data_IF_160153562370
#
_entry.id   IF_160153562370
#
_cell.length_a   1.000
_cell.length_b   1.000
_cell.length_c   1.000
_cell.angle_alpha   90.00
_cell.angle_beta   90.00
_cell.angle_gamma   90.00
#
_symmetry.space_group_name_H-M   'P 1'
#
loop_
_entity.id
_entity.type
_entity.pdbx_description
1 polymer ?
#
# COMPACT_ATOMS: atom_id res chain seq x y z
N UNK A 1 -33.39 41.19 32.41
CA UNK A 1 -31.62 42.06 31.97
C UNK A 1 -30.93 41.32 32.83
N UNK A 2 -30.84 40.26 31.96
CA UNK A 2 -30.05 39.51 30.87
C UNK A 2 -28.69 40.03 30.80
N UNK A 3 -27.65 38.54 30.46
CA UNK A 3 -26.61 38.55 29.98
C UNK A 3 -26.47 36.79 29.71
N UNK A 4 -26.30 37.03 28.17
CA UNK A 4 -26.05 36.35 27.52
C UNK A 4 -24.69 36.46 26.14
N UNK A 5 -24.33 35.33 25.47
CA UNK A 5 -23.20 36.09 24.87
C UNK A 5 -21.66 36.25 25.02
N UNK A 6 -20.73 35.63 24.62
CA UNK A 6 -20.22 34.88 23.15
C UNK A 6 -19.71 33.71 23.28
N UNK A 7 -20.08 32.80 22.53
CA UNK A 7 -19.17 31.42 22.44
C UNK A 7 -19.59 30.33 21.14
N UNK A 8 -19.34 31.73 19.73
CA UNK A 8 -19.41 31.24 18.70
C UNK A 8 -18.09 31.69 17.52
N UNK A 9 -16.84 30.93 17.29
CA UNK A 9 -15.77 31.80 16.94
C UNK A 9 -15.01 29.87 17.07
N UNK A 10 -14.93 28.78 17.37
CA UNK A 10 -14.10 28.10 16.68
C UNK A 10 -14.42 27.27 15.05
N UNK A 11 -15.97 26.29 15.42
CA UNK A 11 -16.61 26.18 14.40
C UNK A 11 -16.27 26.50 12.84
N UNK A 12 -16.07 27.81 12.74
CA UNK A 12 -15.94 28.46 11.44
C UNK A 12 -14.39 28.39 11.16
N UNK A 13 -13.68 28.14 11.20
CA UNK A 13 -11.65 28.09 10.63
C UNK A 13 -11.83 26.73 10.42
N UNK A 14 -12.19 25.57 11.12
CA UNK A 14 -12.18 24.07 10.42
C UNK A 14 -13.42 24.06 8.91
N UNK A 15 -14.09 24.83 8.68
CA UNK A 15 -15.13 24.29 8.07
C UNK A 15 -14.13 24.82 6.53
N UNK A 16 -13.32 26.07 6.28
CA UNK A 16 -12.82 26.79 5.40
C UNK A 16 -11.33 26.05 4.97
N UNK A 17 -11.17 25.40 5.76
CA UNK A 17 -9.48 24.36 5.32
C UNK A 17 -10.42 23.09 4.60
N UNK A 18 -11.60 22.61 5.11
CA UNK A 18 -12.07 21.63 3.52
C UNK A 18 -12.35 22.14 2.41
N UNK A 19 -12.88 23.19 2.56
CA UNK A 19 -13.43 23.87 1.51
C UNK A 19 -11.76 24.23 0.35
N UNK A 20 -11.06 24.42 0.87
CA UNK A 20 -9.50 25.11 0.41
C UNK A 20 -9.38 23.77 -0.59
N UNK A 21 -9.87 22.42 -0.21
CA UNK A 21 -9.45 21.34 -0.91
C UNK A 21 -10.40 20.92 -2.11
N UNK A 22 -11.28 21.22 -1.85
CA UNK A 22 -12.40 21.12 -3.05
C UNK A 22 -12.14 22.10 -3.98
N UNK A 23 -11.43 23.31 -4.03
CA UNK A 23 -11.10 24.27 -4.90
C UNK A 23 -9.74 23.18 -6.05
N UNK A 24 -9.64 22.29 -5.63
CA UNK A 24 -7.97 21.42 -6.62
C UNK A 24 -9.10 20.35 -7.18
N UNK A 25 -10.45 20.15 -7.45
CA UNK A 25 -11.10 19.29 -7.69
C UNK A 25 -12.19 19.32 -9.26
N UNK A 26 -11.99 21.00 -9.96
CA UNK A 26 -12.13 20.75 -11.11
C UNK A 26 -11.38 20.47 -12.42
N UNK A 27 -11.53 18.85 -12.49
CA UNK A 27 -11.59 18.12 -13.48
C UNK A 27 -13.28 18.18 -14.23
N UNK A 28 -13.54 19.33 -15.34
CA UNK A 28 -14.15 19.17 -15.79
C UNK A 28 -15.06 17.78 -16.92
N UNK A 29 -15.25 16.75 -16.43
CA UNK A 29 -16.45 15.90 -17.50
C UNK A 29 -17.19 16.12 -17.12
N UNK A 30 -18.15 16.35 -18.46
CA UNK A 30 -19.47 17.16 -19.03
C UNK A 30 -19.79 15.30 -19.23
N UNK A 31 -20.79 15.00 -18.94
CA UNK A 31 -21.83 13.88 -19.07
C UNK A 31 -22.41 13.92 -20.74
N UNK A 32 -22.57 13.39 -20.98
CA UNK A 32 -23.19 13.21 -22.09
C UNK A 32 -23.38 11.39 -22.73
N UNK A 33 -24.51 10.99 -23.07
CA UNK A 33 -25.03 9.53 -23.85
C UNK A 33 -24.41 7.87 -23.27
N UNK A 34 -25.01 6.83 -23.34
CA UNK A 34 -26.56 6.71 -23.56
C UNK A 34 -26.44 4.91 -23.41
N UNK A 35 -27.19 4.70 -22.96
CA UNK A 35 -27.27 2.62 -22.94
C UNK A 35 -27.20 1.79 -24.28
N UNK A 36 -27.57 0.78 -24.47
CA UNK A 36 -27.68 -0.41 -24.61
C UNK A 36 -26.97 -1.95 -24.77
N UNK A 37 -27.49 -2.38 -24.03
CA UNK A 37 -28.35 -4.09 -23.98
C UNK A 37 -27.47 -4.89 -24.92
N UNK A 38 -26.94 -5.82 -24.28
CA UNK A 38 -27.50 -7.36 -24.47
C UNK A 38 -27.26 -9.00 -24.01
N UNK A 39 -28.03 -9.47 -23.72
CA UNK A 39 -28.42 -11.12 -23.06
C UNK A 39 -27.31 -11.81 -23.20
N UNK A 40 -26.72 -12.51 -22.23
CA UNK A 40 -26.29 -13.95 -22.36
C UNK A 40 -27.12 -15.32 -21.63
N UNK A 41 -27.54 -15.84 -21.72
CA UNK A 41 -28.00 -17.09 -20.99
C UNK A 41 -27.30 -18.51 -20.31
N UNK A 42 -27.91 -18.50 -18.89
CA UNK A 42 -27.45 -19.40 -18.19
C UNK A 42 -27.79 -20.91 -18.52
N UNK A 43 -26.94 -21.68 -18.73
CA UNK A 43 -27.20 -23.06 -18.60
C UNK A 43 -26.55 -23.83 -17.77
N UNK A 44 -27.53 -24.08 -17.06
CA UNK A 44 -27.59 -25.33 -15.87
C UNK A 44 -27.00 -27.14 -16.60
N UNK A 45 -26.22 -27.27 -16.22
CA UNK A 45 -25.66 -28.95 -16.17
C UNK A 45 -25.01 -29.44 -15.55
N UNK A 46 -26.00 -29.91 -14.47
CA UNK A 46 -26.03 -31.20 -13.63
C UNK A 46 -25.29 -32.17 -13.87
N UNK A 47 -23.94 -32.76 -13.43
CA UNK A 47 -24.15 -34.13 -13.15
C UNK A 47 -23.65 -34.61 -12.19
N UNK A 48 -23.57 -35.69 -11.57
CA UNK A 48 -22.93 -36.37 -10.49
C UNK A 48 -22.15 -37.69 -11.08
N UNK A 49 -21.06 -37.90 -10.51
CA UNK A 49 -20.49 -39.32 -10.73
C UNK A 49 -19.36 -39.18 -10.55
N UNK A 50 -19.00 -40.13 -9.29
CA UNK A 50 -18.03 -41.23 -9.28
C UNK A 50 -16.56 -41.18 -8.98
N UNK A 51 -16.34 -41.17 -7.63
CA UNK A 51 -14.92 -41.42 -7.08
C UNK A 51 -14.56 -43.04 -7.69
N UNK A 52 -13.20 -42.76 -8.25
CA UNK A 52 -12.32 -43.71 -8.82
C UNK A 52 -10.66 -42.84 -8.29
N UNK A 53 -10.06 -43.64 -7.19
CA UNK A 53 -8.99 -43.35 -6.86
C UNK A 53 -7.92 -44.32 -7.89
N UNK A 54 -7.35 -43.62 -8.72
CA UNK A 54 -6.34 -44.96 -9.12
C UNK A 54 -5.03 -44.23 -8.70
N UNK A 55 -3.88 -45.08 -8.00
CA UNK A 55 -2.66 -44.86 -7.83
C UNK A 55 -1.67 -45.33 -9.43
N UNK A 56 -1.48 -44.41 -10.07
CA UNK A 56 0.25 -44.46 -11.15
C UNK A 56 1.01 -43.82 -10.31
N UNK A 57 1.86 -44.84 -9.95
CA UNK A 57 3.02 -44.36 -9.68
C UNK A 57 4.34 -44.17 -11.22
N UNK A 58 4.31 -43.20 -11.71
CA UNK A 58 5.44 -42.86 -12.67
C UNK A 58 6.14 -42.02 -11.69
N UNK A 59 7.61 -42.54 -11.72
CA UNK A 59 8.71 -42.29 -11.28
C UNK A 59 8.89 -41.57 -12.70
N UNK A 60 8.65 -40.47 -13.08
CA UNK A 60 9.54 -39.72 -14.06
C UNK A 60 10.32 -38.74 -12.73
N UNK A 61 11.72 -38.91 -13.07
CA UNK A 61 13.04 -38.50 -12.18
C UNK A 61 12.94 -36.85 -13.01
N UNK A 62 12.46 -36.25 -13.64
CA UNK A 62 12.65 -34.87 -14.15
C UNK A 62 13.02 -34.09 -13.11
N UNK A 63 13.68 -33.35 -12.85
CA UNK A 63 14.20 -32.43 -11.58
C UNK A 63 13.32 -31.49 -10.56
N UNK A 64 12.40 -31.91 -9.89
CA UNK A 64 11.62 -30.67 -9.37
C UNK A 64 11.94 -29.30 -9.16
N UNK A 65 11.26 -28.82 -10.22
CA UNK A 65 11.22 -27.32 -9.68
C UNK A 65 11.44 -26.38 -8.66
N UNK A 66 11.96 -25.90 -7.86
CA UNK A 66 11.95 -25.66 -6.55
C UNK A 66 11.80 -23.86 -6.97
N UNK A 67 10.29 -23.98 -5.81
CA UNK A 67 9.62 -22.87 -5.85
C UNK A 67 10.30 -21.84 -4.58
N UNK A 68 10.62 -20.51 -5.00
CA UNK A 68 10.91 -19.72 -3.80
C UNK A 68 10.28 -19.49 -2.78
N UNK A 69 10.69 -19.49 -1.71
CA UNK A 69 9.67 -18.89 -0.51
C UNK A 69 9.26 -17.75 -0.01
N UNK A 70 8.22 -17.66 -0.29
CA UNK A 70 7.49 -15.86 -0.54
C UNK A 70 7.70 -15.54 1.22
N UNK A 71 8.22 -16.54 2.23
CA UNK A 71 8.74 -16.21 3.46
C UNK A 71 9.48 -15.29 3.64
N UNK A 72 10.95 -15.23 3.07
CA UNK A 72 12.04 -15.18 2.97
C UNK A 72 12.30 -13.83 3.12
N UNK A 73 11.65 -12.80 2.13
CA UNK A 73 11.78 -11.34 2.67
C UNK A 73 11.25 -10.85 3.59
N UNK A 74 10.23 -10.83 3.93
CA UNK A 74 9.51 -10.75 4.98
C UNK A 74 10.51 -11.04 6.39
N UNK A 75 10.61 -11.91 6.61
CA UNK A 75 12.40 -11.85 7.55
C UNK A 75 13.41 -11.23 7.73
N UNK A 76 13.88 -10.50 6.37
CA UNK A 76 14.65 -9.45 6.30
C UNK A 76 15.67 -9.91 7.09
N UNK A 77 16.01 -11.39 6.50
CA UNK A 77 17.05 -12.38 7.31
C UNK A 77 19.05 -11.50 6.81
N UNK A 78 18.69 -10.51 5.63
CA UNK A 78 19.85 -10.03 5.19
C UNK A 78 20.16 -8.89 6.83
N UNK A 79 19.86 -8.43 7.19
CA UNK A 79 19.86 -7.87 8.46
C UNK A 79 20.83 -8.40 9.40
N UNK A 80 21.16 -9.35 9.56
CA UNK A 80 21.53 -10.39 10.58
C UNK A 80 20.82 -11.15 11.61
N UNK A 81 21.28 -11.77 12.15
CA UNK A 81 20.61 -13.14 13.44
C UNK A 81 20.31 -12.47 14.70
N UNK A 82 20.91 -11.26 14.61
CA UNK A 82 21.15 -10.56 16.37
C UNK A 82 20.39 -9.84 16.71
N UNK A 83 19.25 -9.94 16.08
CA UNK A 83 18.07 -8.96 16.57
C UNK A 83 17.04 -10.09 17.19
N UNK A 84 16.81 -9.14 18.16
CA UNK A 84 16.28 -9.32 19.70
C UNK A 84 14.75 -8.75 19.37
N UNK A 85 13.69 -9.63 19.45
CA UNK A 85 12.34 -9.62 19.66
C UNK A 85 12.28 -8.53 21.21
N UNK A 86 11.58 -7.24 20.58
CA UNK A 86 10.97 -6.51 21.87
C UNK A 86 9.37 -6.49 21.81
N UNK A 87 8.50 -6.98 23.25
CA UNK A 87 7.76 -6.96 23.60
C UNK A 87 7.08 -5.55 24.06
N UNK A 88 6.03 -5.27 23.75
CA UNK A 88 4.97 -4.41 24.14
C UNK A 88 4.61 -3.28 22.77
N UNK A 89 2.65 -3.17 22.99
CA UNK A 89 2.56 -2.51 21.97
C UNK A 89 1.83 -0.95 22.41
N UNK A 90 2.39 -0.43 22.18
CA UNK A 90 1.66 0.95 22.62
C UNK A 90 0.47 1.50 21.52
N UNK A 91 -0.39 1.46 21.83
CA UNK A 91 -1.74 2.55 20.96
C UNK A 91 -2.19 3.91 21.78
N UNK A 92 -1.64 4.70 21.07
CA UNK A 92 -2.28 6.23 21.72
C UNK A 92 -4.06 6.05 21.79
N UNK A 93 -4.29 7.16 22.68
CA UNK A 93 -5.92 7.21 22.18
C UNK A 93 -6.41 8.37 20.87
N UNK A 94 -7.05 8.08 20.56
CA UNK A 94 -7.73 8.93 18.96
C UNK A 94 -7.71 10.23 19.15
N UNK A 95 -7.53 11.19 18.59
CA UNK A 95 -7.98 12.93 19.12
C UNK A 95 -6.78 13.20 20.22
N UNK A 96 -5.63 12.37 20.67
CA UNK A 96 -4.97 13.07 21.63
C UNK A 96 -3.79 13.48 21.73
N UNK A 97 -2.80 14.35 22.33
CA UNK A 97 -1.71 15.51 21.52
C UNK A 97 -0.60 14.88 22.64
N UNK A 98 -0.15 14.08 21.94
CA UNK A 98 1.49 13.20 22.10
C UNK A 98 2.77 14.05 21.80
N UNK A 99 3.27 13.72 22.78
CA UNK A 99 5.23 13.93 22.02
C UNK A 99 5.98 13.07 22.36
N UNK A 100 6.38 12.65 20.52
CA UNK A 100 7.12 11.63 20.56
C UNK A 100 8.28 12.10 19.93
N UNK A 101 9.58 10.62 20.01
CA UNK A 101 10.48 11.13 19.07
C UNK A 101 10.09 11.12 17.49
N UNK A 102 11.27 11.99 16.78
CA UNK A 102 10.67 12.01 15.26
C UNK A 102 12.03 11.60 14.59
N UNK A 103 11.85 10.52 13.54
CA UNK A 103 13.11 10.09 12.96
C UNK A 103 13.28 10.79 11.95
N UNK A 104 14.70 11.31 12.25
CA UNK A 104 15.31 12.51 11.11
C UNK A 104 15.30 11.98 9.75
N UNK A 105 15.50 12.47 8.21
CA UNK A 105 15.94 11.83 7.38
C UNK A 105 14.38 10.98 6.27
N UNK A 106 14.71 11.32 5.06
CA UNK A 106 13.59 10.91 3.99
C UNK A 106 13.11 9.61 3.98
N UNK A 107 12.04 8.58 4.74
CA UNK A 107 11.77 7.65 4.83
C UNK A 107 10.71 7.49 3.37
N UNK A 108 10.43 8.33 2.79
CA UNK A 108 8.73 8.99 1.95
C UNK A 108 7.96 8.83 3.12
N UNK A 109 6.63 8.24 2.46
CA UNK A 109 5.18 8.14 3.07
C UNK A 109 5.12 6.57 4.07
N UNK A 110 5.07 6.61 5.39
CA UNK A 110 5.13 5.32 5.97
C UNK A 110 3.33 4.89 6.02
N UNK A 111 2.99 4.11 6.20
CA UNK A 111 1.71 3.66 6.00
C UNK A 111 1.54 2.70 7.15
N UNK A 112 -0.10 2.37 7.54
CA UNK A 112 -0.17 1.80 9.02
C UNK A 112 0.00 0.61 8.27
N UNK A 113 0.16 -0.63 9.44
CA UNK A 113 0.24 -1.89 8.81
C UNK A 113 1.90 -2.36 8.13
N UNK A 114 2.74 -0.99 7.55
CA UNK A 114 3.89 -1.56 6.53
C UNK A 114 4.99 -1.72 7.61
N UNK A 115 5.72 -2.70 7.29
CA UNK A 115 6.88 -3.07 8.03
C UNK A 115 7.98 -2.34 7.40
N UNK A 116 8.99 -1.83 8.15
CA UNK A 116 10.40 -1.02 7.92
C UNK A 116 11.27 -1.10 8.70
N UNK A 117 12.46 -1.75 8.09
CA UNK A 117 13.58 -2.34 8.19
C UNK A 117 14.77 -1.21 8.01
N UNK A 118 15.10 -0.74 9.23
CA UNK A 118 16.09 0.53 9.17
C UNK A 118 17.47 -0.15 9.75
N UNK A 119 18.62 0.18 9.37
CA UNK A 119 20.38 0.58 9.36
C UNK A 119 20.51 1.73 9.77
N UNK A 120 20.87 2.00 10.80
CA UNK A 120 21.45 3.54 11.32
C UNK A 120 22.85 3.72 11.53
N UNK A 121 23.82 4.49 11.33
CA UNK A 121 25.20 4.54 12.14
C UNK A 121 25.67 6.04 12.50
N UNK A 122 25.01 7.13 12.10
CA UNK A 122 24.95 8.38 13.11
C UNK A 122 24.02 8.49 13.99
N UNK A 123 24.88 9.53 14.76
CA UNK A 123 25.02 9.45 16.49
C UNK A 123 23.41 9.85 16.40
N UNK A 124 22.93 10.91 15.19
CA UNK A 124 21.34 11.53 16.02
C UNK A 124 20.15 10.28 16.26
N UNK A 125 20.21 9.54 15.05
CA UNK A 125 19.12 8.54 14.76
C UNK A 125 19.43 7.13 15.69
N UNK A 126 20.51 7.10 16.04
CA UNK A 126 21.35 5.95 16.91
C UNK A 126 20.58 5.98 18.50
N UNK A 127 21.47 7.34 18.88
CA UNK A 127 20.50 8.11 19.84
C UNK A 127 18.83 7.81 20.35
N UNK A 128 18.36 8.33 19.32
CA UNK A 128 16.94 7.92 19.08
C UNK A 128 16.34 6.89 19.41
N UNK A 129 17.04 6.03 18.57
CA UNK A 129 16.34 4.00 18.51
C UNK A 129 16.56 3.36 19.63
N UNK A 130 17.57 3.81 20.36
CA UNK A 130 18.22 3.58 21.87
C UNK A 130 17.06 3.75 22.81
N UNK A 131 16.49 5.33 23.07
CA UNK A 131 15.79 5.88 23.74
C UNK A 131 14.66 5.18 23.39
N UNK A 132 14.40 5.02 22.47
CA UNK A 132 12.45 4.30 21.53
C UNK A 132 12.74 2.85 22.53
N UNK A 133 13.78 1.83 22.49
CA UNK A 133 13.90 0.74 22.89
C UNK A 133 13.89 0.94 24.83
N UNK A 134 13.97 1.64 25.12
CA UNK A 134 14.41 1.91 26.34
C UNK A 134 12.82 2.24 26.86
N UNK A 135 12.29 2.86 26.14
CA UNK A 135 10.98 3.71 26.65
C UNK A 135 9.68 2.75 25.60
N UNK A 136 9.05 3.24 25.34
CA UNK A 136 7.31 3.08 24.50
C UNK A 136 7.41 2.35 22.91
N UNK A 137 9.16 1.79 22.63
CA UNK A 137 9.33 1.28 21.64
C UNK A 137 8.94 2.16 20.20
N UNK A 138 8.28 3.04 20.84
CA UNK A 138 7.63 3.79 19.44
C UNK A 138 8.41 5.36 19.11
N UNK A 139 8.11 6.13 17.90
CA UNK A 139 8.93 6.77 17.31
C UNK A 139 8.03 7.28 16.03
N UNK A 140 7.60 8.53 15.59
CA UNK A 140 7.11 9.17 14.62
C UNK A 140 7.85 8.95 13.40
N UNK A 141 7.51 8.84 12.03
CA UNK A 141 8.04 9.30 10.66
C UNK A 141 7.15 10.38 9.77
N UNK A 142 7.60 11.51 10.28
CA UNK A 142 7.25 12.48 8.95
C UNK A 142 6.98 12.37 7.43
N UNK A 143 6.01 12.46 7.08
CA UNK A 143 6.01 12.38 5.30
C UNK A 143 6.39 14.06 4.88
N UNK A 144 7.68 13.98 4.89
CA UNK A 144 7.88 15.33 4.79
C UNK A 144 8.91 15.05 3.13
N UNK A 145 8.39 15.11 2.00
CA UNK A 145 9.23 15.30 1.08
C UNK A 145 8.54 15.98 -0.47
N UNK A 146 7.26 16.07 -0.59
CA UNK A 146 6.60 15.61 -2.05
C UNK A 146 5.57 17.58 -2.26
N UNK A 147 5.76 18.67 -1.37
CA UNK A 147 5.28 19.76 -1.84
C UNK A 147 6.35 20.95 -2.08
N UNK A 148 6.02 20.51 -3.74
CA UNK A 148 6.88 21.91 -4.45
C UNK A 148 6.46 23.72 -3.51
N UNK A 149 7.53 24.57 -3.57
CA UNK A 149 7.40 25.19 -2.36
C UNK A 149 6.31 26.35 -2.80
N UNK A 150 5.39 25.62 -2.94
CA UNK A 150 4.04 27.04 -3.77
C UNK A 150 2.99 27.32 -2.65
N UNK A 151 2.69 26.47 -1.10
CA UNK A 151 1.68 26.74 -0.90
C UNK A 151 2.07 26.66 0.72
N UNK A 152 1.67 28.56 1.37
CA UNK A 152 1.43 28.32 2.97
C UNK A 152 0.48 27.84 3.41
N UNK A 153 1.31 27.34 4.52
CA UNK A 153 0.17 26.34 6.18
C UNK A 153 -0.15 24.71 5.38
N UNK A 154 1.25 24.55 5.02
CA UNK A 154 1.51 22.74 4.73
C UNK A 154 1.35 21.81 6.18
N UNK A 155 0.34 21.24 6.62
CA UNK A 155 -0.42 20.07 7.41
C UNK A 155 0.90 18.94 6.84
N UNK A 156 1.38 18.86 8.05
CA UNK A 156 2.38 17.28 8.10
C UNK A 156 1.73 16.44 8.56
N UNK A 157 1.37 15.54 7.76
CA UNK A 157 0.75 14.28 7.97
C UNK A 157 2.23 13.15 8.39
N UNK A 158 1.93 12.39 9.15
CA UNK A 158 3.15 11.24 9.70
C UNK A 158 2.26 9.93 10.11
N UNK A 159 3.10 9.05 10.53
CA UNK A 159 2.75 7.52 10.63
C UNK A 159 3.49 7.32 12.07
N UNK A 160 3.16 7.00 13.06
CA UNK A 160 3.70 6.29 14.25
C UNK A 160 4.46 4.82 13.65
N UNK A 161 5.75 4.89 14.52
CA UNK A 161 6.27 3.71 14.05
C UNK A 161 6.92 2.97 15.33
N UNK A 162 6.12 1.26 15.66
CA UNK A 162 6.23 0.83 16.79
C UNK A 162 7.55 -0.56 16.48
N UNK A 163 8.66 -0.28 17.13
CA UNK A 163 9.91 -1.06 16.84
C UNK A 163 9.74 -2.35 17.76
N UNK A 164 10.24 -3.85 16.88
CA UNK A 164 9.83 -4.99 17.32
C UNK A 164 10.49 -5.50 17.23
N UNK A 165 11.88 -5.58 16.88
CA UNK A 165 13.05 -6.17 16.60
C UNK A 165 13.83 -5.08 16.87
N UNK A 166 15.35 -5.01 17.66
CA UNK A 166 16.23 -4.54 17.54
C UNK A 166 17.25 -5.32 18.08
N UNK A 167 18.65 -4.34 17.23
CA UNK A 167 19.85 -5.27 17.60
C UNK A 167 21.12 -3.53 17.25
N UNK A 168 21.54 -3.51 18.59
CA UNK A 168 23.17 -2.45 18.89
C UNK A 168 24.16 -3.29 18.44
N UNK A 169 25.08 -3.43 17.88
CA UNK A 169 26.36 -4.20 17.07
C UNK A 169 27.03 -3.43 16.25
N UNK A 170 28.13 -4.03 16.45
CA UNK A 170 29.35 -3.55 15.35
C UNK A 170 29.36 -2.05 15.05
N UNK A 171 28.44 -1.30 16.16
CA UNK A 171 28.78 0.29 15.61
C UNK A 171 27.96 0.48 14.69
N UNK A 172 26.96 -0.44 14.57
CA UNK A 172 25.11 0.19 13.71
C UNK A 172 24.24 -0.06 14.40
N UNK A 173 22.56 0.57 14.72
CA UNK A 173 21.80 0.25 14.98
C UNK A 173 20.84 -0.06 13.85
N UNK A 174 20.47 -1.73 14.02
CA UNK A 174 19.70 -2.17 13.23
C UNK A 174 18.19 -2.40 13.98
N UNK A 175 17.18 -1.74 13.47
CA UNK A 175 16.01 -2.41 13.92
C UNK A 175 14.55 -3.04 12.38
N UNK A 176 13.56 -3.71 12.87
CA UNK A 176 12.22 -3.50 12.49
C UNK A 176 11.64 -2.78 13.14
N UNK A 177 10.36 -2.23 12.33
CA UNK A 177 9.59 -1.52 13.15
C UNK A 177 8.35 -1.65 12.49
N UNK A 178 7.14 -1.53 12.64
CA UNK A 178 5.61 -1.38 12.11
C UNK A 178 5.51 -0.08 12.02
N UNK A 179 4.48 0.27 11.04
CA UNK A 179 3.84 1.30 10.97
C UNK A 179 2.33 1.45 11.60
N UNK A 180 2.12 2.14 12.61
CA UNK A 180 0.88 1.69 13.79
C UNK A 180 -0.34 3.16 13.61
N UNK A 181 -0.03 4.41 13.94
CA UNK A 181 -1.23 5.28 14.26
C UNK A 181 -1.16 6.37 12.75
N UNK A 182 -1.47 7.10 12.51
CA UNK A 182 -1.37 8.50 11.72
C UNK A 182 -1.66 9.72 12.74
N UNK A 183 -0.34 10.35 12.31
CA UNK A 183 -0.63 11.99 13.26
C UNK A 183 -0.61 13.22 12.14
N UNK A 184 -1.34 14.31 12.66
CA UNK A 184 -0.78 15.49 12.27
C UNK A 184 0.28 16.38 13.10
N UNK A 185 1.46 16.20 12.42
CA UNK A 185 2.55 17.37 13.15
C UNK A 185 2.41 18.46 13.40
N UNK A 186 2.30 19.09 14.89
CA UNK A 186 1.72 20.49 15.39
C UNK A 186 2.94 21.24 15.72
N UNK A 187 3.99 20.96 16.37
CA UNK A 187 5.43 21.09 16.61
C UNK A 187 6.24 20.73 16.68
N UNK A 188 7.54 20.84 16.28
CA UNK A 188 8.76 20.12 16.62
C UNK A 188 9.61 20.83 17.12
N UNK A 189 10.72 20.45 18.15
CA UNK A 189 11.84 20.82 18.64
C UNK A 189 12.66 19.78 18.79
N UNK A 190 14.00 20.40 18.35
CA UNK A 190 15.29 19.37 18.27
C UNK A 190 15.85 19.68 20.06
N UNK A 191 15.88 18.23 20.35
CA UNK A 191 16.32 17.84 21.87
C UNK A 191 17.90 17.96 21.86
N UNK A 192 18.51 18.22 23.37
CA UNK A 192 20.08 19.05 23.51
C UNK A 192 20.75 17.52 23.15
N UNK A 193 20.12 16.47 23.10
CA UNK A 193 20.76 14.76 22.33
C UNK A 193 20.87 14.59 21.08
N UNK A 194 20.52 15.80 20.26
CA UNK A 194 20.56 15.92 18.74
C UNK A 194 19.31 15.07 18.37
N UNK A 195 18.84 14.75 18.44
CA UNK A 195 17.49 13.79 17.47
C UNK A 195 16.48 15.26 18.12
N UNK A 196 15.22 14.61 16.81
CA UNK A 196 14.07 15.76 17.10
C UNK A 196 12.90 15.31 17.94
N UNK A 197 12.26 15.49 18.65
CA UNK A 197 10.49 15.13 19.12
C UNK A 197 9.65 16.32 18.44
N UNK A 198 8.24 15.82 18.19
CA UNK A 198 7.05 16.50 18.14
C UNK A 198 6.12 16.23 18.88
N UNK A 199 5.66 17.65 18.94
CA UNK A 199 3.82 17.34 19.17
C UNK A 199 2.85 16.86 18.15
N UNK A 200 2.00 15.88 18.30
CA UNK A 200 1.38 15.51 16.81
C UNK A 200 0.13 15.43 17.94
N UNK A 201 -0.90 15.24 17.02
CA UNK A 201 -2.12 15.14 17.48
C UNK A 201 -2.81 13.59 16.29
N UNK A 202 -3.02 12.50 17.64
CA UNK A 202 -3.05 11.18 16.69
C UNK A 202 -4.35 11.55 15.72
N UNK A 203 -4.60 10.79 14.91
CA UNK A 203 -5.87 10.82 13.77
C UNK A 203 -6.48 9.90 14.20
N UNK A 204 -8.07 9.94 14.54
CA UNK A 204 -8.79 9.14 14.49
C UNK A 204 -8.78 8.42 13.32
N UNK A 205 -9.35 7.17 13.01
CA UNK A 205 -9.71 5.82 11.89
C UNK A 205 -11.26 5.55 11.70
N UNK A 206 -11.95 6.62 11.40
CA UNK A 206 -13.69 6.29 11.20
C UNK A 206 -14.13 4.93 10.43
N UNK A 207 -14.62 4.46 11.10
CA UNK A 207 -15.16 3.28 10.37
C UNK A 207 -16.89 3.71 10.52
N UNK A 208 -17.15 3.35 9.28
CA UNK A 208 -18.62 4.06 9.48
C UNK A 208 -19.73 3.14 9.20
N UNK A 209 -20.82 2.70 9.68
CA UNK A 209 -21.87 1.63 9.61
C UNK A 209 -22.31 1.87 7.95
N UNK A 210 -22.94 0.81 7.76
CA UNK A 210 -23.58 0.52 6.48
C UNK A 210 -24.70 2.26 6.04
N UNK A 211 -24.74 2.39 4.37
CA UNK A 211 -25.80 3.77 4.45
C UNK A 211 -27.19 3.31 4.89
N UNK A 212 -27.61 2.43 5.42
CA UNK A 212 -29.26 2.23 5.47
C UNK A 212 -29.19 1.63 7.20
N UNK A 213 -28.41 1.57 7.94
CA UNK A 213 -28.22 1.01 9.00
C UNK A 213 -29.17 1.83 10.07
N UNK A 214 -29.00 3.65 9.65
CA UNK A 214 -30.02 4.60 9.93
C UNK A 214 -31.64 4.45 10.22
N UNK A 215 -31.64 3.92 8.74
CA UNK A 215 -33.20 3.62 8.65
C UNK A 215 -34.16 2.45 9.01
N UNK A 216 -33.02 1.19 9.12
CA UNK A 216 -33.43 0.02 9.13
C UNK A 216 -35.16 -0.53 9.90
N UNK A 217 -35.61 -0.27 8.51
CA UNK A 217 -37.64 -0.70 8.55
C UNK A 217 -37.46 -1.85 9.95
N UNK A 218 -37.91 -1.87 10.83
CA UNK A 218 -38.15 -2.29 11.83
C UNK A 218 -39.18 -3.97 11.79
N UNK A 219 -40.20 -3.72 10.00
CA UNK A 219 -40.76 -4.54 9.71
C UNK A 219 -40.19 -6.05 8.88
N UNK A 220 -39.15 -5.17 7.85
CA UNK A 220 -37.85 -6.45 7.43
C UNK A 220 -37.11 -6.85 8.15
N UNK A 221 -37.31 -7.04 9.52
CA UNK A 221 -36.08 -7.72 10.25
C UNK A 221 -35.67 -9.05 10.08
N UNK A 222 -37.02 -9.55 10.01
CA UNK A 222 -37.05 -10.97 9.94
C UNK A 222 -36.61 -11.49 8.33
N UNK A 223 -36.35 -10.23 7.22
CA UNK A 223 -36.18 -11.11 5.95
C UNK A 223 -34.38 -10.57 6.08
N UNK A 224 -33.68 -9.57 6.75
CA UNK A 224 -32.54 -9.01 6.62
C UNK A 224 -31.33 -10.16 6.81
N UNK A 225 -31.87 -11.59 7.52
CA UNK A 225 -30.91 -12.56 6.94
C UNK A 225 -30.86 -13.39 6.03
N UNK A 226 -32.08 -13.19 5.44
CA UNK A 226 -32.31 -14.10 4.16
C UNK A 226 -32.51 -13.56 3.35
N UNK A 227 -32.55 -12.06 2.73
CA UNK A 227 -32.71 -11.59 1.93
C UNK A 227 -32.53 -10.38 2.12
N UNK A 228 -31.13 -10.01 2.27
CA UNK A 228 -30.34 -8.43 2.50
C UNK A 228 -30.49 -7.87 1.54
N UNK A 229 -30.19 -7.96 0.38
CA UNK A 229 -30.31 -7.19 -1.17
C UNK A 229 -31.81 -6.43 -1.17
N UNK A 230 -32.89 -6.98 -0.89
CA UNK A 230 -34.36 -7.04 -0.93
C UNK A 230 -34.56 -6.01 -0.63
N UNK A 231 -33.77 -6.11 0.95
CA UNK A 231 -34.28 -4.99 2.05
C UNK A 231 -33.53 -4.08 1.82
N UNK A 232 -32.50 -3.95 1.68
CA UNK A 232 -31.41 -2.82 0.89
C UNK A 232 -32.47 -1.75 -0.28
N UNK A 233 -32.61 -2.97 -1.39
CA UNK A 233 -33.73 -1.90 -2.60
C UNK A 233 -34.72 -1.26 -1.88
N UNK A 234 -35.66 -2.09 -1.31
CA UNK A 234 -37.10 -1.47 -0.38
C UNK A 234 -36.77 -0.26 0.42
N UNK A 235 -35.33 -0.02 1.30
CA UNK A 235 -35.03 0.99 1.72
C UNK A 235 -34.11 2.17 1.08
N UNK A 236 -33.69 1.33 -0.06
CA UNK A 236 -33.18 2.93 -0.91
C UNK A 236 -34.51 3.96 -1.64
N UNK A 237 -36.06 3.53 -1.83
CA UNK A 237 -36.94 4.49 -1.84
C UNK A 237 -37.39 5.21 -0.85
N UNK A 238 -36.87 4.95 0.25
CA UNK A 238 -37.59 5.87 1.20
C UNK A 238 -36.18 6.83 0.54
N UNK A 239 -34.87 7.05 -0.04
CA UNK A 239 -33.90 8.11 0.38
C UNK A 239 -33.71 8.88 -1.09
N UNK A 240 -33.15 9.60 -0.93
CA UNK A 240 -33.06 10.84 -2.10
C UNK A 240 -32.74 10.02 -3.52
N UNK A 241 -31.36 8.92 -2.94
CA UNK A 241 -30.87 8.44 -4.33
C UNK A 241 -31.20 6.86 -4.76
N UNK A 242 -31.22 6.28 -5.79
CA UNK A 242 -31.08 5.14 -6.27
C UNK A 242 -30.20 3.94 -5.31
N UNK A 243 -30.53 2.90 -5.37
CA UNK A 243 -29.75 1.94 -4.29
C UNK A 243 -28.44 1.87 -4.84
N UNK A 244 -28.40 1.95 -5.70
CA UNK A 244 -26.67 1.96 -6.61
C UNK A 244 -25.99 3.04 -6.38
N UNK A 245 -26.22 3.81 -5.89
CA UNK A 245 -25.68 4.73 -5.68
C UNK A 245 -25.07 5.10 -3.72
N UNK A 246 -26.37 4.15 -3.16
CA UNK A 246 -25.18 3.44 -2.27
C UNK A 246 -24.50 2.29 -1.65
N UNK A 247 -24.32 1.62 -2.90
CA UNK A 247 -23.85 0.42 -2.88
C UNK A 247 -21.82 0.82 -3.45
N UNK A 248 -21.95 1.92 -3.78
CA UNK A 248 -21.02 3.00 -3.92
C UNK A 248 -19.94 3.49 -2.87
N UNK A 249 -20.95 3.58 -1.95
CA UNK A 249 -20.29 3.54 -0.60
C UNK A 249 -20.47 2.34 0.40
N UNK A 250 -21.15 1.21 0.29
CA UNK A 250 -20.96 -0.15 1.41
C UNK A 250 -19.22 -0.31 1.27
N UNK A 251 -19.04 -0.40 2.78
CA UNK A 251 -17.55 -1.11 2.62
C UNK A 251 -16.93 -2.67 2.39
N UNK A 252 -18.44 -3.23 2.32
CA UNK A 252 -18.56 -4.71 1.81
C UNK A 252 -18.51 -4.69 0.19
N UNK A 253 -18.86 -4.53 0.10
CA UNK A 253 -18.97 -3.94 -1.70
C UNK A 253 -17.66 -3.81 -2.29
N UNK A 254 -17.10 -2.53 -1.43
CA UNK A 254 -16.13 -2.16 -1.48
C UNK A 254 -14.79 -2.90 -1.61
N UNK A 255 -14.68 -3.76 -0.43
CA UNK A 255 -13.72 -4.45 -0.44
C UNK A 255 -14.08 -5.87 -1.27
N UNK A 256 -15.33 -6.15 -1.49
CA UNK A 256 -15.29 -7.39 -2.69
C UNK A 256 -14.96 -7.00 -3.70
N UNK A 257 -15.08 -5.62 -4.68
CA UNK A 257 -14.65 -4.81 -5.80
C UNK A 257 -13.38 -4.81 -5.99
N UNK A 258 -12.14 -4.89 -4.37
CA UNK A 258 -10.98 -4.99 -4.32
C UNK A 258 -10.64 -6.70 -4.97
N UNK A 259 -10.87 -7.40 -5.24
CA UNK A 259 -10.82 -8.49 -5.82
C UNK A 259 -10.67 -8.81 -7.12
N UNK A 260 -11.31 -7.27 -8.36
CA UNK A 260 -11.13 -6.65 -9.69
C UNK A 260 -9.67 -6.79 -9.56
N UNK A 261 -9.04 -6.22 -9.03
CA UNK A 261 -6.94 -6.03 -8.63
C UNK A 261 -6.63 -7.25 -8.86
N UNK A 262 -6.71 -8.19 -9.33
CA UNK A 262 -5.73 -9.54 -9.90
C UNK A 262 -4.66 -9.49 -9.45
N UNK A 263 -4.26 -8.39 -10.39
CA UNK A 263 -2.54 -8.03 -10.20
C UNK A 263 -2.14 -8.40 -9.12
N UNK A 264 -2.77 -7.81 -7.45
CA UNK A 264 -2.06 -7.63 -6.70
C UNK A 264 -2.44 -9.60 -6.18
N UNK A 265 -2.75 -10.19 -6.44
CA UNK A 265 -3.04 -11.43 -6.07
C UNK A 265 -2.09 -12.20 -6.77
N UNK A 266 -1.26 -12.06 -7.68
CA UNK A 266 0.07 -12.91 -8.74
C UNK A 266 1.15 -13.05 -7.66
N UNK A 267 1.48 -14.45 -7.70
CA UNK A 267 2.52 -14.81 -6.38
C UNK A 267 2.55 -16.04 -7.18
N UNK A 268 4.21 -16.88 -6.61
CA UNK A 268 4.72 -18.31 -7.10
C UNK A 268 3.76 -19.49 -6.56
N UNK A 269 2.88 -19.22 -5.89
CA UNK A 269 2.18 -20.98 -5.85
C UNK A 269 1.16 -20.42 -6.10
N UNK A 270 0.43 -21.88 -6.80
CA UNK A 270 -0.95 -21.86 -7.34
C UNK A 270 -1.92 -22.22 -6.29
N UNK A 271 -1.30 -23.01 -5.38
CA UNK A 271 -1.90 -22.93 -3.70
C UNK A 271 -2.22 -22.58 -2.98
N UNK A 272 -2.88 -21.37 -3.28
CA UNK A 272 -2.87 -19.85 -2.22
C UNK A 272 -3.98 -20.84 -0.84
N UNK A 273 -3.58 -21.35 -0.17
CA UNK A 273 -4.09 -21.44 0.99
C UNK A 273 -4.65 -20.57 2.08
N UNK A 274 -3.92 -19.17 1.99
CA UNK A 274 -3.97 -17.34 2.46
C UNK A 274 -3.93 -16.96 1.60
N UNK A 275 -5.10 -15.97 1.28
CA UNK A 275 -5.98 -14.91 0.71
C UNK A 275 -4.66 -13.88 1.53
N UNK A 276 -3.84 -13.74 0.60
CA UNK A 276 -2.75 -12.61 1.04
C UNK A 276 -3.21 -11.21 0.93
N UNK A 277 -4.12 -10.82 0.59
CA UNK A 277 -5.30 -9.51 0.74
C UNK A 277 -5.84 -9.69 2.23
N UNK A 278 -6.20 -8.67 3.07
CA UNK A 278 -6.14 -8.36 4.19
C UNK A 278 -7.67 -7.61 4.15
N UNK A 279 -8.51 -8.53 5.36
CA UNK A 279 -10.20 -8.87 5.07
C UNK A 279 -10.52 -7.04 6.11
N UNK A 280 -9.77 -6.58 7.07
CA UNK A 280 -10.43 -5.78 7.57
C UNK A 280 -10.51 -4.40 6.20
N UNK A 281 -11.19 -3.66 6.50
CA UNK A 281 -11.27 -2.68 5.27
C UNK A 281 -10.28 -1.36 5.76
N UNK A 282 -10.10 -1.30 6.88
CA UNK A 282 -8.59 -0.24 7.07
C UNK A 282 -7.28 -0.82 6.95
N UNK A 283 -7.27 -2.11 6.97
CA UNK A 283 -5.85 -2.92 6.88
C UNK A 283 -5.65 -2.95 5.46
N UNK A 284 -6.73 -2.98 4.69
CA UNK A 284 -7.12 -3.52 3.07
C UNK A 284 -6.49 -2.08 2.55
N UNK A 285 -7.31 -1.19 2.64
CA UNK A 285 -7.07 0.33 2.40
C UNK A 285 -5.06 0.78 2.37
N UNK A 286 -5.02 0.21 3.48
CA UNK A 286 -3.68 0.70 3.19
C UNK A 286 -2.27 0.38 2.79
N UNK A 287 -3.31 -1.33 3.00
CA UNK A 287 -2.24 -2.21 2.22
C UNK A 287 -2.20 -1.91 0.41
N UNK A 288 -3.24 -1.99 -0.07
CA UNK A 288 -3.42 -1.61 -1.26
C UNK A 288 -2.60 -0.10 -1.67
N UNK A 289 -2.65 1.17 -1.06
CA UNK A 289 -2.47 1.81 -1.00
C UNK A 289 -0.66 2.03 -0.66
N UNK A 290 -0.21 0.85 -0.31
CA UNK A 290 1.13 0.54 -0.43
C UNK A 290 1.67 0.79 -2.01
N UNK A 291 1.14 0.44 -2.64
CA UNK A 291 1.18 0.00 -4.02
C UNK A 291 1.54 1.86 -5.01
N UNK A 292 0.71 2.65 -4.35
CA UNK A 292 0.97 3.97 -4.78
C UNK A 292 2.57 4.42 -4.93
N UNK A 293 3.19 5.41 -5.77
CA UNK A 293 4.11 6.37 -5.23
C UNK A 293 3.64 7.18 -4.23
N UNK A 294 4.82 8.43 -3.50
CA UNK A 294 4.67 8.49 -2.18
C UNK A 294 3.88 9.39 -2.48
N UNK A 295 3.64 10.46 -3.21
CA UNK A 295 2.60 11.57 -3.00
C UNK A 295 1.19 11.40 -2.93
N UNK A 296 0.93 10.35 -3.57
CA UNK A 296 -0.28 9.50 -3.28
C UNK A 296 -0.27 8.82 -2.21
N UNK A 297 0.56 8.46 -1.43
CA UNK A 297 0.09 7.63 -0.20
C UNK A 297 0.35 8.73 0.85
N UNK A 298 1.06 10.10 0.72
CA UNK A 298 0.42 10.66 1.52
C UNK A 298 -0.89 11.42 1.42
N UNK A 299 -1.43 11.68 0.17
CA UNK A 299 -2.78 11.64 0.56
C UNK A 299 -3.69 10.65 0.86
N UNK A 300 -3.32 9.22 0.82
CA UNK A 300 -4.03 8.75 1.31
C UNK A 300 -4.01 8.35 3.17
N UNK A 301 -2.67 8.79 3.78
CA UNK A 301 -2.81 9.25 4.68
C UNK A 301 -3.39 10.38 5.88
N UNK A 302 -4.21 11.16 4.92
CA UNK A 302 -4.90 12.63 5.06
C UNK A 302 -6.55 11.71 5.36
N UNK A 303 -6.67 10.68 4.59
CA UNK A 303 -8.22 10.15 4.58
C UNK A 303 -8.18 9.75 5.68
N UNK A 304 -9.80 9.54 6.24
CA UNK A 304 -9.44 9.38 7.81
C UNK A 304 -10.38 7.82 7.85
N UNK A 305 -11.07 7.58 6.93
CA UNK A 305 -11.95 6.27 6.74
C UNK A 305 -11.92 5.67 5.36
N UNK A 306 -12.18 4.04 5.52
CA UNK A 306 -11.27 2.99 4.71
C UNK A 306 -12.43 3.37 3.03
N UNK A 307 -13.71 4.00 3.44
CA UNK A 307 -14.62 4.40 2.41
C UNK A 307 -13.86 4.87 1.57
N UNK A 308 -13.82 6.40 1.56
CA UNK A 308 -13.10 7.10 0.33
C UNK A 308 -11.72 6.72 -0.09
N UNK A 309 -11.05 6.09 0.71
CA UNK A 309 -9.25 5.33 0.54
C UNK A 309 -9.78 4.17 -0.78
N UNK A 310 -10.48 3.72 -0.25
CA UNK A 310 -11.09 2.46 -0.87
C UNK A 310 -11.71 2.43 -2.39
N UNK A 311 -12.54 3.80 -2.24
CA UNK A 311 -13.05 4.44 -3.70
C UNK A 311 -12.22 4.78 -4.62
N UNK A 312 -11.28 5.95 -4.04
CA UNK A 312 -10.31 6.30 -4.60
C UNK A 312 -9.07 5.41 -5.05
N UNK A 313 -8.73 4.73 -4.28
CA UNK A 313 -8.03 3.35 -5.07
C UNK A 313 -8.14 2.66 -5.98
N UNK A 314 -9.51 2.33 -5.81
CA UNK A 314 -10.09 0.86 -7.08
C UNK A 314 -10.30 2.18 -8.46
N UNK A 315 -10.89 3.11 -8.56
CA UNK A 315 -11.02 3.97 -9.60
C UNK A 315 -9.20 4.52 -9.91
N UNK A 316 -8.02 4.53 -9.35
CA UNK A 316 -7.25 4.43 -9.73
C UNK A 316 -6.24 3.77 -10.53
N UNK A 317 -6.42 2.54 -9.70
CA UNK A 317 -5.71 1.27 -9.96
C UNK A 317 -6.02 0.08 -11.31
N UNK A 318 -7.47 1.15 -11.39
CA UNK A 318 -8.26 0.00 -12.51
C UNK A 318 -8.07 0.75 -13.92
N UNK A 319 -7.41 2.17 -13.84
CA UNK A 319 -6.93 2.83 -14.88
C UNK A 319 -5.90 2.84 -15.25
N UNK A 320 -4.77 2.53 -14.47
CA UNK A 320 -3.53 2.62 -14.07
C UNK A 320 -2.55 1.07 -14.73
N UNK A 321 -2.80 1.26 -16.17
CA UNK A 321 -2.23 -0.38 -16.15
C UNK A 321 -0.29 -0.05 -16.54
N UNK A 322 0.00 0.66 -17.20
CA UNK A 322 1.56 0.53 -17.16
C UNK A 322 2.48 1.61 -16.00
N UNK A 323 3.88 1.32 -15.92
CA UNK A 323 4.83 1.78 -14.87
C UNK A 323 6.02 2.58 -15.89
N UNK A 324 5.99 4.33 -15.93
CA UNK A 324 6.97 4.23 -16.85
C UNK A 324 8.18 4.90 -15.72
N UNK A 325 9.02 5.49 -16.46
CA UNK A 325 10.50 5.76 -16.05
C UNK A 325 10.09 7.42 -15.20
N UNK A 326 10.21 7.84 -13.92
CA UNK A 326 10.33 8.91 -13.63
C UNK A 326 10.94 10.30 -13.54
N UNK A 327 11.93 10.02 -14.81
CA UNK A 327 12.47 11.11 -15.51
C UNK A 327 12.16 11.05 -17.02
N UNK A 328 12.15 9.94 -17.61
CA UNK A 328 12.15 10.10 -19.18
C UNK A 328 10.83 9.81 -20.09
N UNK A 329 9.89 8.82 -18.76
CA UNK A 329 8.23 8.72 -19.18
C UNK A 329 8.37 7.82 -19.79
N UNK A 330 9.61 7.14 -20.35
CA UNK A 330 9.52 5.74 -21.02
C UNK A 330 8.94 4.13 -20.21
N UNK A 331 7.85 4.04 -21.26
CA UNK A 331 7.62 2.57 -20.35
C UNK A 331 8.42 1.46 -19.86
N UNK A 332 8.65 1.15 -18.53
CA UNK A 332 9.33 0.30 -17.78
C UNK A 332 8.36 -1.25 -17.70
N UNK A 333 7.30 -0.91 -17.81
CA UNK A 333 6.63 -2.56 -17.03
C UNK A 333 4.94 -2.51 -16.74
N UNK A 334 4.17 -3.27 -17.38
CA UNK A 334 2.90 -3.51 -17.00
C UNK A 334 2.20 -4.04 -15.59
N UNK A 335 1.12 -3.65 -14.89
CA UNK A 335 0.66 -4.18 -13.69
C UNK A 335 0.65 -5.64 -14.29
N UNK A 336 0.37 -6.28 -15.06
CA UNK A 336 0.09 -7.50 -15.25
C UNK A 336 1.43 -8.29 -15.04
N UNK A 337 2.55 -7.41 -14.89
CA UNK A 337 4.03 -8.38 -14.67
C UNK A 337 3.98 -8.19 -13.35
N UNK A 338 3.53 -7.64 -12.54
CA UNK A 338 3.32 -7.35 -10.77
C UNK A 338 3.29 -8.69 -10.59
N UNK A 339 4.04 -9.31 -9.48
CA UNK A 339 4.00 -10.41 -8.80
C UNK A 339 4.47 -10.55 -7.44
N UNK A 340 3.71 -11.79 -6.48
CA UNK A 340 4.68 -11.58 -5.11
C UNK A 340 6.07 -12.05 -5.14
N UNK A 341 7.02 -11.47 -4.83
CA UNK A 341 8.39 -12.09 -4.06
C UNK A 341 8.14 -12.38 -2.81
N UNK A 342 7.10 -12.00 -1.98
CA UNK A 342 6.88 -11.91 -0.31
C UNK A 342 5.20 -12.14 0.04
N UNK A 343 5.16 -12.43 1.11
CA UNK A 343 4.08 -12.76 1.30
C UNK A 343 3.27 -11.09 1.91
N UNK A 344 3.92 -10.16 1.85
CA UNK A 344 3.61 -9.45 1.81
C UNK A 344 2.93 -8.46 1.09
N UNK A 345 3.60 -9.05 -0.37
CA UNK A 345 2.76 -8.89 -1.56
C UNK A 345 3.88 -8.36 -2.51
N UNK A 346 3.38 -8.08 -4.08
CA UNK A 346 4.77 -7.39 -5.13
C UNK A 346 5.78 -6.41 -4.65
N UNK A 347 5.16 -5.67 -3.41
CA UNK A 347 6.55 -4.73 -2.95
C UNK A 347 6.34 -4.93 -1.62
N UNK A 348 7.50 -4.64 -1.37
CA UNK A 348 8.53 -4.75 -0.46
C UNK A 348 9.41 -3.46 -0.08
N UNK A 349 9.60 -3.26 1.11
CA UNK A 349 10.56 -2.12 1.78
C UNK A 349 11.74 -3.02 2.05
N UNK A 350 13.01 -2.32 1.33
CA UNK A 350 13.92 -3.11 2.27
C UNK A 350 14.80 -2.04 2.14
N UNK A 351 16.49 -2.35 3.16
CA UNK A 351 17.36 -1.71 3.33
C UNK A 351 18.60 -2.24 3.08
N UNK A 352 19.77 -1.23 2.14
CA UNK A 352 20.60 -1.48 1.62
C UNK A 352 21.93 -1.66 2.67
N UNK A 353 23.46 -1.91 2.76
CA UNK A 353 24.38 -2.12 3.46
C UNK A 353 24.76 -0.53 4.04
N UNK A 354 24.51 0.49 3.23
CA UNK A 354 24.69 1.93 3.98
C UNK A 354 23.43 2.22 4.33
N UNK A 355 22.46 1.41 4.39
CA UNK A 355 20.91 2.33 5.48
C UNK A 355 20.15 2.84 4.78
N UNK A 356 20.20 2.74 3.34
CA UNK A 356 19.14 3.53 2.33
C UNK A 356 18.24 2.77 2.45
N UNK A 357 17.23 2.78 2.22
CA UNK A 357 15.73 2.31 1.68
C UNK A 357 15.30 1.99 0.98
N UNK A 358 15.10 0.68 0.20
CA UNK A 358 13.89 1.39 -0.88
C UNK A 358 13.17 0.31 -1.05
N UNK A 359 11.70 1.29 -1.14
CA UNK A 359 10.14 0.43 -2.12
C UNK A 359 11.06 -0.10 -3.21
N UNK A 360 10.77 -1.25 -3.21
CA UNK A 360 10.74 -2.01 -4.13
C UNK A 360 9.96 -3.25 -4.76
N UNK A 361 9.46 -2.86 -5.90
CA UNK A 361 8.15 -3.44 -6.56
C UNK A 361 8.45 -4.91 -7.90
N UNK A 362 8.01 -5.82 -7.67
CA UNK A 362 9.06 -6.50 -8.17
C UNK A 362 7.90 -7.15 -9.72
N UNK A 363 8.59 -7.76 -10.79
CA UNK A 363 8.07 -7.80 -11.94
C UNK A 363 8.51 -8.87 -12.75
N UNK A 364 8.02 -9.57 -13.20
CA UNK A 364 8.89 -10.85 -13.85
C UNK A 364 9.02 -9.96 -15.21
N UNK A 365 8.75 -9.52 -15.69
CA UNK A 365 8.69 -8.50 -17.25
C UNK A 365 9.21 -7.15 -17.22
N UNK A 366 10.07 -6.56 -18.03
CA UNK A 366 10.34 -4.44 -18.27
C UNK A 366 10.69 -4.60 -19.73
N UNK A 367 10.35 -3.33 -19.55
CA UNK A 367 10.61 -2.94 -20.63
C UNK A 367 11.62 -1.61 -20.67
N UNK A 368 12.59 -1.62 -21.95
CA UNK A 368 13.45 -0.25 -21.39
C UNK A 368 14.41 -0.43 -20.21
N UNK A 369 15.05 -1.19 -19.51
CA UNK A 369 15.98 -1.41 -18.70
C UNK A 369 17.11 -2.72 -19.29
N UNK A 370 18.03 -2.17 -18.94
CA UNK A 370 19.52 -2.65 -18.68
C UNK A 370 19.84 -2.98 -17.56
N UNK A 371 20.24 -3.78 -17.38
CA UNK A 371 21.56 -4.70 -16.35
C UNK A 371 23.18 -3.33 -16.58
N UNK A 372 23.62 -3.47 -15.42
CA UNK A 372 24.90 -2.53 -15.64
C UNK A 372 25.84 -2.57 -14.77
N UNK A 373 25.74 -3.75 -14.20
CA UNK A 373 26.85 -4.02 -13.05
C UNK A 373 26.62 -5.62 -13.27
N UNK A 374 28.13 -6.55 -12.86
CA UNK A 374 27.99 -7.80 -12.45
C UNK A 374 26.93 -8.34 -11.62
N UNK A 375 26.44 -9.19 -11.78
CA UNK A 375 25.45 -10.35 -10.40
C UNK A 375 26.36 -10.42 -9.40
N UNK A 376 26.04 -9.71 -8.41
CA UNK A 376 26.02 -9.78 -6.93
C UNK A 376 25.18 -10.67 -6.03
N UNK A 377 25.87 -11.71 -5.14
CA UNK A 377 24.51 -12.37 -3.99
C UNK A 377 24.91 -11.33 -3.03
N UNK A 378 26.02 -10.31 -2.47
CA UNK A 378 26.11 -9.95 -1.27
C UNK A 378 24.63 -8.68 -0.89
N UNK A 379 24.83 -9.16 -0.03
CA UNK A 379 23.40 -8.36 0.76
C UNK A 379 21.87 -8.42 -0.09
N UNK A 380 21.73 -9.64 -0.96
CA UNK A 380 20.42 -9.72 -1.79
C UNK A 380 19.59 -10.09 -0.63
N UNK A 381 18.38 -9.66 -0.90
CA UNK A 381 16.98 -8.82 -0.31
C UNK A 381 16.40 -10.07 -0.42
N UNK A 382 16.49 -11.22 -1.97
CA UNK A 382 15.66 -12.49 -1.97
C UNK A 382 16.66 -13.49 -1.86
N UNK A 383 17.16 -14.16 -0.68
CA UNK A 383 18.19 -15.34 -0.68
C UNK A 383 17.87 -16.02 -1.96
N UNK A 384 18.99 -16.76 -2.35
CA UNK A 384 19.46 -17.54 -3.56
C UNK A 384 19.33 -16.89 -5.04
N UNK A 385 19.05 -15.10 -4.90
CA UNK A 385 19.17 -14.36 -5.97
C UNK A 385 20.42 -13.87 -5.71
N UNK A 386 21.21 -13.77 -7.45
CA UNK A 386 22.38 -12.40 -7.27
C UNK A 386 21.39 -11.38 -8.06
N UNK A 387 21.75 -9.82 -7.48
CA UNK A 387 21.46 -8.94 -8.18
C UNK A 387 22.45 -7.94 -9.00
N UNK A 388 21.88 -7.81 -9.99
CA UNK A 388 22.19 -6.41 -10.96
C UNK A 388 22.11 -4.88 -10.92
N UNK A 389 22.69 -4.00 -10.41
CA UNK A 389 22.32 -2.74 -11.39
C UNK A 389 21.28 -2.84 -12.26
N UNK A 390 20.06 -1.96 -12.21
CA UNK A 390 19.31 -1.60 -13.55
C UNK A 390 19.33 -0.43 -13.58
N UNK A 391 19.50 0.20 -14.97
CA UNK A 391 18.89 1.68 -15.47
C UNK A 391 18.11 1.48 -16.90
N UNK A 392 17.12 2.75 -16.96
CA UNK A 392 16.47 3.10 -17.67
C UNK A 392 17.65 3.42 -19.14
N UNK A 393 16.93 2.21 -19.95
CA UNK A 393 17.58 2.26 -21.58
C UNK A 393 17.89 3.56 -22.15
N UNK A 394 17.30 4.60 -22.01
CA UNK A 394 17.05 6.19 -22.07
C UNK A 394 17.40 7.02 -21.43
N UNK A 395 17.36 7.19 -20.49
CA UNK A 395 17.91 8.35 -19.63
C UNK A 395 19.61 7.61 -18.72
N UNK A 396 19.34 6.49 -18.66
CA UNK A 396 20.65 6.31 -17.68
C UNK A 396 20.42 6.13 -16.38
N UNK A 397 19.33 6.72 -16.03
CA UNK A 397 19.15 6.84 -14.41
C UNK A 397 18.85 5.28 -13.79
N UNK A 398 18.71 5.02 -12.58
CA UNK A 398 18.71 4.01 -12.05
C UNK A 398 17.12 3.69 -11.65
N UNK A 399 16.88 2.54 -12.38
CA UNK A 399 15.58 2.06 -11.56
C UNK A 399 15.13 1.24 -10.72
N UNK A 400 15.99 0.42 -10.34
CA UNK A 400 16.04 -0.90 -9.85
C UNK A 400 17.33 -1.60 -10.02
N UNK A 401 17.08 -3.07 -9.88
CA UNK A 401 17.74 -4.29 -9.91
C UNK A 401 17.04 -5.30 -10.96
N UNK A 402 17.79 -6.35 -11.56
CA UNK A 402 18.07 -7.63 -11.91
C UNK A 402 18.39 -8.71 -11.02
N UNK A 403 17.12 -9.56 -10.74
CA UNK A 403 17.76 -10.46 -10.00
C UNK A 403 17.42 -12.29 -11.02
N UNK A 404 18.64 -12.31 -10.60
CA UNK A 404 18.99 -14.01 -11.09
C UNK A 404 19.11 -15.09 -10.25
N UNK A 405 18.14 -16.21 -10.27
CA UNK A 405 18.69 -17.77 -9.64
C UNK A 405 19.79 -17.80 -9.56
N UNK A 406 20.74 -18.19 -8.54
CA UNK A 406 21.75 -18.54 -8.21
C UNK A 406 21.88 -20.35 -8.65
N UNK A 407 20.63 -21.22 -8.75
CA UNK A 407 20.40 -22.21 -8.84
C UNK A 407 19.36 -22.44 -9.81
N UNK A 408 19.75 -23.19 -10.95
CA UNK A 408 18.73 -23.38 -12.19
C UNK A 408 17.57 -23.92 -12.02
N UNK A 409 17.24 -24.05 -11.08
CA UNK A 409 15.92 -25.21 -10.52
C UNK A 409 15.02 -24.43 -9.59
N UNK A 410 15.90 -22.91 -9.42
CA UNK A 410 14.79 -22.29 -8.48
C UNK A 410 14.13 -21.04 -9.35
N UNK A 411 12.64 -21.19 -9.05
CA UNK A 411 11.63 -20.18 -10.12
C UNK A 411 11.15 -18.79 -9.16
N UNK A 412 11.15 -18.20 -9.37
CA UNK A 412 11.81 -17.54 -11.05
C UNK A 412 12.91 -17.70 -11.50
N UNK A 413 13.05 -17.92 -12.42
CA UNK A 413 14.87 -18.11 -12.71
C UNK A 413 15.37 -16.85 -13.07
N UNK A 414 14.34 -15.59 -13.07
CA UNK A 414 14.63 -14.30 -13.10
C UNK A 414 14.11 -13.24 -12.81
N UNK A 415 13.88 -12.63 -12.31
CA UNK A 415 12.69 -11.20 -12.26
C UNK A 415 13.40 -9.60 -11.74
N UNK A 416 12.52 -8.79 -11.74
CA UNK A 416 13.15 -7.32 -11.59
C UNK A 416 12.51 -6.75 -10.26
N UNK A 417 13.30 -6.32 -9.65
CA UNK A 417 12.96 -5.52 -8.51
C UNK A 417 13.15 -4.03 -8.56
N UNK A 418 12.05 -3.15 -9.17
CA UNK A 418 12.24 -2.19 -8.99
C UNK A 418 11.65 -1.45 -8.45
N UNK A 419 12.69 0.27 -8.52
CA UNK A 419 12.60 1.23 -7.10
C UNK A 419 11.35 2.06 -7.29
N UNK A 420 10.57 1.89 -6.61
CA UNK A 420 9.13 2.92 -6.06
C UNK A 420 9.41 4.50 -6.84
N UNK A 421 10.40 4.88 -6.10
CA UNK A 421 10.87 6.13 -6.30
C UNK A 421 11.36 6.45 -7.71
N UNK A 422 11.95 6.01 -8.23
CA UNK A 422 12.58 6.24 -9.98
C UNK A 422 11.33 5.72 -10.71
N UNK A 423 9.85 5.67 -10.63
CA UNK A 423 9.08 4.68 -11.76
C UNK A 423 7.45 5.74 -11.14
N UNK A 424 6.78 5.92 -11.98
CA UNK A 424 5.76 6.49 -11.93
C UNK A 424 4.76 5.84 -12.83
N UNK A 425 3.61 6.10 -12.35
CA UNK A 425 1.78 5.04 -12.37
C UNK A 425 1.32 5.85 -13.39
N UNK A 426 1.11 5.30 -15.01
CA UNK A 426 0.76 6.09 -15.85
C UNK A 426 -0.90 5.61 -15.53
N UNK A 427 -1.97 6.22 -16.00
CA UNK A 427 -3.41 6.48 -16.66
C UNK A 427 -3.34 6.12 -17.39
N UNK A 428 -3.76 5.00 -18.04
CA UNK A 428 -4.45 4.49 -19.28
C UNK A 428 -6.04 5.21 -19.75
N UNK A 429 -6.06 6.49 -20.40
CA UNK A 429 -7.40 6.79 -20.73
C UNK A 429 -7.71 5.84 -22.44
N UNK A 430 -8.83 5.68 -22.63
CA UNK A 430 -9.60 4.97 -23.66
C UNK A 430 -8.70 5.48 -25.31
N UNK A 431 -8.53 6.77 -25.52
CA UNK A 431 -7.65 7.14 -26.50
C UNK A 431 -5.76 6.57 -26.09
N UNK A 432 -5.57 6.29 -25.39
CA UNK A 432 -4.58 5.72 -25.33
C UNK A 432 -3.90 4.36 -25.33
N UNK A 433 -5.39 3.72 -25.07
CA UNK A 433 -5.49 1.99 -25.55
C UNK A 433 -5.64 1.34 -26.65
N UNK A 434 -6.34 2.71 -27.61
CA UNK A 434 -6.28 2.22 -29.29
C UNK A 434 -5.00 2.09 -29.64
N UNK A 435 -4.35 3.14 -29.19
CA UNK A 435 -2.85 3.11 -29.54
C UNK A 435 -1.77 2.41 -29.78
N UNK A 436 -2.71 0.66 -28.69
CA UNK A 436 -2.00 -0.40 -28.52
C UNK A 436 -2.28 -1.86 -29.88
N UNK A 437 -3.56 -1.49 -29.76
CA UNK A 437 -3.58 -2.31 -31.29
C UNK A 437 -3.52 -2.49 -32.38
N UNK A 438 -3.28 -1.15 -32.91
CA UNK A 438 -2.80 -0.45 -34.00
C UNK A 438 -1.51 -0.68 -35.01
N UNK A 439 -0.38 -1.58 -35.07
CA UNK A 439 0.12 -1.22 -36.09
C UNK A 439 -0.30 -3.08 -37.25
N UNK A 440 -1.03 -2.75 -38.26
CA UNK A 440 -0.89 -3.79 -38.86
C UNK A 440 0.27 -4.10 -39.46
N UNK A 441 0.96 -5.13 -39.38
CA UNK A 441 2.21 -5.76 -40.60
C UNK A 441 1.97 -5.39 -42.09
N UNK A 442 2.83 -5.12 -42.51
CA UNK A 442 3.29 -4.78 -44.16
C UNK A 442 4.08 -5.27 -44.08
#
# INVERSE_FOLDING_TARGET
MDSGEDNESVESEERSSLDSFSGVLQLDVADEDLESVINVPIVDNFEMGGAIVSHNSNLNTESAEIIFDEGLPASHSYLGRDLEEIGGRLIFTELSRVVIPLLPGTYGTLLPGQTFPLTVRDHGRTTLLRKCVEGDHTFGCVSARYLSTAIINKVMFGTTAEIYEFSDDMGAVRIKAKGRQRFRLLSSKTTPSGYRTGEVLILPEIKLSHPFSALQLTSLNSFRVTNKERCRKMESFMLAWPKWVYDMYDVDKLVQRCDELTFLKQGLRKDKVENVMPKDPTELSFWIASQLDSEKRLFMLALNSPIPRLRWLLNFLRKCHQFICGTCRAVIGKQTDCFAMSIEGAQGTYVNPEGYHHDTLTLLKVENVIPISAPSTHFSWFPGYAWSIAVCRHCQKHVGWQFVATNRKLQPTKFWGLSRQSLDTRICTEENMCSLDDLPVM
#
